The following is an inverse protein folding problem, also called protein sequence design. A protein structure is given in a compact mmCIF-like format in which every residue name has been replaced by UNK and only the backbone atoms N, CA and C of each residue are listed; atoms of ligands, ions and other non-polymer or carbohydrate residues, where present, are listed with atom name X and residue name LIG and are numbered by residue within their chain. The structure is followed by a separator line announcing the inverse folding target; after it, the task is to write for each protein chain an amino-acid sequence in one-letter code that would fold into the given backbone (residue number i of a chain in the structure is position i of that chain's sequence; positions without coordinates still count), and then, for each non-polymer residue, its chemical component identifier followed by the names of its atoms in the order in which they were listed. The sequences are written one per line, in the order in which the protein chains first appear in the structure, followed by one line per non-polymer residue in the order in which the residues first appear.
data_IF_059424024808
#
_entry.id   IF_059424024808
#
_cell.length_a   1.000
_cell.length_b   1.000
_cell.length_c   1.000
_cell.angle_alpha   90.00
_cell.angle_beta   90.00
_cell.angle_gamma   90.00
#
_symmetry.space_group_name_H-M   'P 1'
#
loop_
_entity.id
_entity.type
_entity.pdbx_description
1 polymer ?
#
# COMPACT_ATOMS: atom_id res chain seq x y z
N UNK A 1 -26.26 -1.51 5.65
CA UNK A 1 -25.24 -2.07 4.79
C UNK A 1 -25.64 -0.75 4.75
N UNK A 2 -23.94 -0.37 4.54
CA UNK A 2 -23.86 1.78 4.94
C UNK A 2 -23.60 1.94 3.25
N UNK A 3 -24.32 2.55 2.66
CA UNK A 3 -24.82 3.17 1.40
C UNK A 3 -23.84 4.26 0.98
N UNK A 4 -22.72 4.62 2.00
CA UNK A 4 -22.26 5.77 1.40
C UNK A 4 -21.32 5.32 -0.08
N UNK A 5 -21.27 6.11 -0.67
CA UNK A 5 -20.59 5.73 -1.82
C UNK A 5 -18.71 5.32 -2.16
N UNK A 6 -18.30 6.44 -0.68
CA UNK A 6 -17.18 6.50 -0.96
C UNK A 6 -16.43 5.12 -0.58
N UNK A 7 -17.09 4.28 0.83
CA UNK A 7 -17.14 3.53 1.72
C UNK A 7 -17.21 2.00 0.65
N UNK A 8 -18.15 2.24 -0.10
CA UNK A 8 -18.29 1.31 -1.13
C UNK A 8 -17.20 1.15 -2.38
N UNK A 9 -16.73 2.44 -2.81
CA UNK A 9 -15.37 2.43 -3.95
C UNK A 9 -14.20 2.05 -2.92
N UNK A 10 -14.10 2.23 -2.11
CA UNK A 10 -12.86 1.97 -1.09
C UNK A 10 -12.85 0.14 -1.06
N UNK A 11 -13.99 -0.30 -0.82
CA UNK A 11 -14.23 -1.83 -0.38
C UNK A 11 -14.35 -2.85 -1.36
N UNK A 12 -15.10 -2.20 -2.31
CA UNK A 12 -15.05 -2.69 -3.60
C UNK A 12 -14.66 -2.98 -4.92
N UNK A 13 -13.90 -1.79 -4.78
CA UNK A 13 -12.72 -1.20 -6.20
C UNK A 13 -11.75 -1.15 -5.44
N UNK A 14 -11.40 -0.20 -4.69
CA UNK A 14 -10.07 0.01 -4.60
C UNK A 14 -9.16 -1.25 -3.80
N UNK A 15 -9.80 -1.59 -2.57
CA UNK A 15 -8.91 -2.94 -2.21
C UNK A 15 -9.07 -4.24 -3.00
N UNK A 16 -9.75 -4.24 -3.80
CA UNK A 16 -9.39 -5.69 -4.95
C UNK A 16 -8.57 -5.33 -5.72
N UNK A 17 -8.63 -3.90 -6.13
CA UNK A 17 -7.90 -3.41 -7.18
C UNK A 17 -6.02 -3.49 -6.78
N UNK A 18 -6.17 -3.30 -5.60
CA UNK A 18 -5.04 -3.67 -4.82
C UNK A 18 -4.34 -4.83 -4.68
N UNK A 19 -5.39 -5.50 -3.98
CA UNK A 19 -4.33 -6.61 -4.29
C UNK A 19 -4.53 -7.67 -5.62
N UNK A 20 -5.04 -7.40 -6.73
CA UNK A 20 -4.58 -7.55 -7.98
C UNK A 20 -3.68 -7.28 -8.62
N UNK A 21 -3.10 -5.78 -8.50
CA UNK A 21 -2.10 -5.63 -8.99
C UNK A 21 -0.81 -5.88 -7.96
N UNK A 22 -0.89 -6.19 -6.61
CA UNK A 22 0.16 -6.83 -5.63
C UNK A 22 0.51 -8.14 -6.36
N UNK A 23 -0.78 -8.60 -6.53
CA UNK A 23 -0.62 -10.27 -6.85
C UNK A 23 0.15 -10.50 -8.35
N UNK A 24 -0.02 -9.22 -8.93
CA UNK A 24 0.51 -9.59 -10.76
C UNK A 24 2.06 -8.95 -10.89
N UNK A 25 2.44 -8.45 -9.84
CA UNK A 25 3.35 -7.78 -9.35
C UNK A 25 4.37 -8.87 -8.96
N UNK A 26 3.53 -9.40 -7.87
CA UNK A 26 4.69 -10.65 -7.17
C UNK A 26 5.19 -11.76 -8.48
N UNK A 27 3.54 -12.04 -9.74
CA UNK A 27 4.27 -13.10 -10.66
C UNK A 27 4.82 -11.96 -11.44
N UNK A 28 5.36 -11.04 -12.31
CA UNK A 28 6.41 -10.39 -12.52
C UNK A 28 7.35 -10.86 -12.08
N UNK A 29 7.52 -10.39 -10.71
CA UNK A 29 9.43 -11.04 -9.97
C UNK A 29 9.28 -12.45 -9.95
N UNK A 30 8.66 -13.35 -9.79
CA UNK A 30 8.41 -14.58 -9.97
C UNK A 30 8.94 -14.97 -11.58
N UNK A 31 8.35 -14.88 -12.63
CA UNK A 31 8.62 -14.66 -13.72
C UNK A 31 10.27 -14.11 -14.89
N UNK A 32 10.45 -13.17 -13.84
CA UNK A 32 11.91 -12.52 -13.88
C UNK A 32 12.88 -13.15 -12.86
N UNK A 33 12.25 -14.14 -12.26
CA UNK A 33 13.58 -14.59 -10.80
C UNK A 33 14.24 -13.65 -10.45
N UNK A 34 13.54 -12.98 -10.00
CA UNK A 34 14.20 -11.80 -9.03
C UNK A 34 15.45 -12.39 -8.15
N UNK A 35 15.03 -13.01 -7.58
CA UNK A 35 16.43 -14.10 -6.23
C UNK A 35 17.77 -13.87 -7.25
N UNK A 36 17.73 -13.75 -8.56
CA UNK A 36 18.95 -14.04 -9.90
C UNK A 36 19.23 -12.85 -10.18
N UNK A 37 18.29 -12.08 -9.81
CA UNK A 37 18.38 -10.63 -10.49
C UNK A 37 18.52 -9.55 -9.20
N UNK A 38 17.71 -8.63 -9.08
CA UNK A 38 17.76 -7.87 -8.24
C UNK A 38 17.86 -7.94 -6.57
N UNK A 39 17.40 -9.32 -6.33
CA UNK A 39 17.59 -10.34 -4.83
C UNK A 39 16.70 -9.44 -3.84
N UNK A 40 17.85 -9.58 -2.80
CA UNK A 40 16.58 -9.53 -1.57
C UNK A 40 16.63 -7.70 -1.50
N UNK A 41 17.78 -6.85 -1.70
CA UNK A 41 16.85 -5.83 -1.69
C UNK A 41 15.60 -4.78 -2.21
N UNK A 42 15.69 -5.15 -3.47
CA UNK A 42 14.15 -5.30 -4.02
C UNK A 42 12.78 -5.48 -3.17
N UNK A 43 13.02 -6.87 -2.89
CA UNK A 43 12.07 -7.11 -2.42
C UNK A 43 11.68 -6.85 -0.50
N UNK A 44 13.10 -6.71 -0.24
CA UNK A 44 13.02 -5.79 1.23
C UNK A 44 12.44 -4.24 1.29
N UNK A 45 12.44 -3.28 -0.33
CA UNK A 45 11.94 -2.11 -0.42
C UNK A 45 10.09 -2.48 -0.85
N UNK A 46 9.99 -3.64 -1.14
CA UNK A 46 8.46 -3.98 -1.50
C UNK A 46 7.69 -4.22 0.12
N UNK A 47 8.46 -4.52 0.95
CA UNK A 47 8.17 -4.99 2.14
C UNK A 47 7.68 -3.71 2.87
N UNK A 48 9.20 -2.59 3.08
CA UNK A 48 8.58 -0.96 3.26
C UNK A 48 7.99 -0.71 2.59
N UNK A 49 7.48 -0.37 1.35
CA UNK A 49 6.23 -0.27 0.68
C UNK A 49 4.94 -0.69 1.38
N UNK A 50 4.82 -1.86 1.78
CA UNK A 50 3.66 -2.79 1.93
C UNK A 50 3.40 -2.30 3.54
N UNK A 51 4.43 -1.57 4.26
CA UNK A 51 3.98 -1.61 5.54
C UNK A 51 3.62 0.54 5.67
N UNK A 52 4.25 0.99 4.51
CA UNK A 52 3.69 2.61 4.26
C UNK A 52 2.65 2.62 4.24
N UNK A 53 1.84 1.55 3.29
CA UNK A 53 0.54 1.25 3.14
C UNK A 53 -0.58 0.86 3.84
N UNK A 54 0.10 -0.35 4.56
CA UNK A 54 -0.82 -1.06 5.27
C UNK A 54 -1.03 -0.55 6.62
N UNK A 55 0.17 0.21 7.49
CA UNK A 55 0.13 0.79 8.51
C UNK A 55 -1.03 1.91 8.64
N UNK A 56 -1.42 2.94 8.07
CA UNK A 56 -1.92 3.70 7.65
C UNK A 56 -3.18 3.22 7.01
N UNK A 57 -3.55 2.11 6.56
CA UNK A 57 -4.37 1.30 6.31
C UNK A 57 -5.38 0.78 7.39
N UNK A 58 -4.65 0.59 8.32
CA UNK A 58 -5.29 -0.55 9.23
C UNK A 58 -5.58 0.49 10.37
N UNK A 59 -4.91 1.71 10.19
CA UNK A 59 -4.76 2.57 11.71
C UNK A 59 -6.58 3.54 10.57
N UNK A 60 -6.62 3.93 9.58
CA UNK A 60 -8.07 4.24 8.88
C UNK A 60 -9.27 2.92 9.16
N UNK A 61 -8.69 1.83 9.14
CA UNK A 61 -9.88 0.86 9.29
C UNK A 61 -10.74 0.73 10.76
N UNK A 62 -9.76 0.93 11.79
CA UNK A 62 -9.70 0.58 13.22
C UNK A 62 -9.83 1.61 14.22
N UNK A 63 -9.43 2.71 14.13
CA UNK A 63 -9.12 3.56 14.71
C UNK A 63 -9.91 4.53 13.74
N UNK A 64 -10.59 5.05 14.50
CA UNK A 64 -11.37 6.56 14.40
C UNK A 64 -10.61 7.79 13.36
N UNK A 65 -11.03 7.64 12.02
CA UNK A 65 -10.86 8.73 11.30
C UNK A 65 -10.76 10.18 11.91
N UNK A 66 -9.52 10.84 12.08
CA UNK A 66 -9.76 12.58 12.36
C UNK A 66 -8.46 13.12 11.70
N UNK A 67 -7.98 13.89 12.19
CA UNK A 67 -7.37 14.90 11.67
C UNK A 67 -5.86 14.11 11.71
N UNK A 68 -5.46 13.67 12.89
CA UNK A 68 -3.90 12.67 13.33
C UNK A 68 -4.30 11.55 12.25
N UNK A 69 -5.20 10.91 11.82
CA UNK A 69 -4.96 9.46 10.56
C UNK A 69 -5.00 10.30 9.48
N UNK A 70 -5.48 11.10 9.31
CA UNK A 70 -5.43 11.73 7.98
C UNK A 70 -4.29 12.48 7.50
N UNK A 71 -3.45 12.76 8.58
CA UNK A 71 -1.67 13.19 8.88
C UNK A 71 -1.25 12.24 8.26
N UNK A 72 -1.10 10.89 8.99
CA UNK A 72 -0.64 10.00 9.09
C UNK A 72 -0.37 9.65 8.17
N UNK A 73 -1.98 9.07 6.52
CA UNK A 73 -2.29 9.09 5.83
C UNK A 73 -1.49 9.69 4.83
N UNK A 74 -1.58 11.33 4.80
CA UNK A 74 -0.78 11.68 3.53
C UNK A 74 0.87 11.68 3.54
N UNK A 75 1.26 12.00 4.88
CA UNK A 75 2.47 11.64 4.89
C UNK A 75 3.16 10.35 4.45
N UNK A 76 2.47 9.40 5.28
CA UNK A 76 2.81 8.03 4.21
C UNK A 76 2.28 7.73 3.04
N UNK A 77 1.66 8.43 2.75
CA UNK A 77 1.31 8.53 0.87
C UNK A 77 2.68 9.15 0.64
N UNK A 78 2.91 10.26 0.64
CA UNK A 78 4.30 10.52 -0.04
C UNK A 78 5.95 10.18 0.13
N UNK A 79 5.91 9.77 1.77
CA UNK A 79 6.66 8.65 1.73
C UNK A 79 6.85 7.08 0.82
N UNK A 80 5.75 6.73 0.55
CA UNK A 80 5.39 5.85 0.28
C UNK A 80 5.68 6.02 -1.60
N UNK A 81 5.42 7.04 -1.81
CA UNK A 81 5.88 7.88 -3.55
C UNK A 81 7.50 7.72 -3.57
N UNK A 82 7.97 8.60 -3.21
CA UNK A 82 9.65 8.65 -2.83
C UNK A 82 9.89 6.94 -2.47
N UNK A 83 9.67 5.96 -1.47
CA UNK A 83 10.30 4.38 -1.68
C UNK A 83 9.84 4.24 -3.38
N UNK A 84 8.40 4.31 -3.55
CA UNK A 84 8.45 3.87 -4.85
C UNK A 84 9.06 4.36 -5.95
N UNK A 85 9.40 5.53 -6.38
CA UNK A 85 10.75 5.91 -7.00
C UNK A 85 11.91 5.50 -7.25
N UNK A 86 12.26 5.13 -5.52
CA UNK A 86 13.24 4.83 -5.30
C UNK A 86 13.74 3.15 -5.65
N UNK A 87 12.09 2.36 -5.83
CA UNK A 87 11.76 1.18 -5.85
C UNK A 87 12.33 0.18 -7.40
N UNK A 88 11.74 1.97 -8.48
CA UNK A 88 11.82 1.52 -9.75
C UNK A 88 13.03 2.15 -10.45
N UNK A 89 13.59 2.93 -9.93
CA UNK A 89 15.13 3.60 -10.46
C UNK A 89 16.45 2.19 -9.86
N UNK A 90 15.89 1.69 -8.72
CA UNK A 90 16.55 0.70 -8.00
C UNK A 90 16.58 -0.68 -9.46
N UNK A 91 15.26 -1.28 -9.47
CA UNK A 91 14.63 -2.29 -10.51
C UNK A 91 15.18 -1.94 -11.87
N UNK A 92 15.05 -1.10 -12.52
CA UNK A 92 15.23 -0.55 -14.00
C UNK A 92 16.95 -0.65 -14.01
N UNK A 93 18.00 -0.50 -12.97
CA UNK A 93 19.07 -0.36 -12.70
C UNK A 93 19.86 -1.52 -12.70
N UNK A 94 19.29 -2.63 -12.07
CA UNK A 94 19.35 -4.13 -11.98
C UNK A 94 18.77 -5.35 -12.33
N UNK A 95 17.74 -4.70 -13.08
CA UNK A 95 17.35 -5.64 -14.25
C UNK A 95 16.11 -5.05 -15.18
N UNK A 96 15.84 -5.92 -16.20
CA UNK A 96 14.77 -5.46 -17.80
C UNK A 96 13.85 -5.71 -16.49
N UNK A 97 12.57 -4.37 -16.81
CA UNK A 97 11.45 -4.51 -15.86
C UNK A 97 10.24 -4.28 -17.46
N UNK A 98 9.23 -5.18 -17.40
CA UNK A 98 8.68 -5.57 -18.51
C UNK A 98 7.33 -3.98 -18.51
N UNK A 99 7.20 -4.04 -20.05
CA UNK A 99 5.70 -2.71 -20.23
C UNK A 99 4.63 -3.20 -19.26
N UNK A 100 3.98 -4.30 -18.77
CA UNK A 100 3.21 -5.05 -18.45
C UNK A 100 3.55 -4.93 -16.61
N UNK A 101 5.05 -5.27 -16.34
CA UNK A 101 5.17 -4.80 -15.12
C UNK A 101 4.79 -3.27 -14.68
N UNK A 102 5.52 -2.31 -15.63
CA UNK A 102 5.57 -0.90 -14.66
C UNK A 102 4.12 -0.34 -15.14
N UNK A 103 3.18 -1.08 -16.09
CA UNK A 103 1.57 -1.05 -16.10
C UNK A 103 1.16 -0.98 -14.83
N UNK A 104 1.79 -2.41 -14.06
CA UNK A 104 0.82 -2.80 -12.85
C UNK A 104 1.81 -2.04 -12.33
N UNK A 105 2.72 -1.22 -11.86
CA UNK A 105 3.01 -0.29 -11.06
C UNK A 105 2.40 1.33 -10.54
N UNK A 106 1.97 1.54 -12.08
CA UNK A 106 0.94 2.68 -12.40
C UNK A 106 -0.27 2.59 -11.18
N UNK A 107 -1.02 1.21 -11.44
CA UNK A 107 -2.05 0.86 -10.17
C UNK A 107 -1.40 1.07 -8.99
N UNK A 108 -0.24 0.47 -8.38
CA UNK A 108 0.12 0.19 -7.45
C UNK A 108 0.49 1.85 -6.62
N UNK A 109 0.81 2.75 -7.57
CA UNK A 109 1.38 4.21 -7.05
C UNK A 109 -0.25 4.59 -6.89
N UNK A 110 -1.29 4.98 -7.74
CA UNK A 110 -2.58 5.14 -7.93
C UNK A 110 -3.44 5.38 -6.88
N UNK A 111 -3.49 3.85 -6.33
CA UNK A 111 -4.15 3.36 -5.27
C UNK A 111 -4.42 3.77 -3.97
N UNK A 112 -3.58 4.05 -3.31
CA UNK A 112 -3.03 4.84 -2.36
C UNK A 112 -3.06 6.34 -2.31
N UNK A 113 -3.16 6.68 -3.40
CA UNK A 113 -3.58 8.33 -4.04
C UNK A 113 -5.08 8.21 -3.42
N UNK A 114 -5.58 7.84 -4.63
CA UNK A 114 -7.06 7.37 -4.32
C UNK A 114 -7.80 6.83 -3.23
N UNK A 115 -7.04 6.02 -2.22
CA UNK A 115 -7.36 6.04 -1.08
C UNK A 115 -7.21 7.26 0.15
N UNK A 116 -6.51 8.13 0.05
CA UNK A 116 -6.01 8.90 0.68
C UNK A 116 -7.55 10.33 0.40
N UNK A 117 -7.46 10.38 -1.07
CA UNK A 117 -8.68 11.13 -1.78
C UNK A 117 -10.16 10.98 -0.54
N UNK A 118 -10.55 9.96 -0.59
CA UNK A 118 -11.82 9.02 -0.44
C UNK A 118 -12.09 9.57 0.71
N UNK A 119 -10.75 8.90 1.66
CA UNK A 119 -10.86 9.36 2.94
C UNK A 119 -11.39 10.41 3.61
N UNK A 120 -10.40 11.73 3.07
CA UNK A 120 -10.16 13.00 3.54
C UNK A 120 -11.59 13.47 2.84
N UNK A 121 -12.28 13.32 1.65
CA UNK A 121 -13.51 13.68 0.79
C UNK A 121 -14.84 13.05 2.06
N UNK A 122 -14.49 11.78 2.76
CA UNK A 122 -15.56 11.26 3.53
C UNK A 122 -15.06 12.35 4.90
N UNK A 123 -13.96 12.70 5.48
CA UNK A 123 -13.87 13.45 6.85
C UNK A 123 -13.19 14.47 6.22
N UNK A 124 -13.98 15.43 5.96
CA UNK A 124 -13.44 16.92 5.05
C UNK A 124 -13.41 17.75 6.04
N UNK A 125 -14.17 17.88 6.93
CA UNK A 125 -14.46 18.82 8.18
C UNK A 125 -12.73 18.68 9.37
N UNK A 126 -12.55 17.53 9.56
CA UNK A 126 -11.13 17.14 10.25
C UNK A 126 -9.89 17.37 9.38
N UNK A 127 -9.86 17.30 7.71
CA UNK A 127 -8.90 17.65 7.00
C UNK A 127 -9.09 19.10 6.86
N UNK A 128 -10.08 19.70 6.71
CA UNK A 128 -10.22 21.38 6.89
C UNK A 128 -9.04 21.62 8.26
N UNK A 129 -9.66 21.04 9.27
CA UNK A 129 -9.00 21.23 10.92
C UNK A 129 -8.15 21.69 10.90
N UNK A 130 -7.26 20.79 9.80
CA UNK A 130 -5.82 20.37 10.12
C UNK A 130 -4.95 21.84 9.69
N UNK A 131 -5.95 22.71 8.62
CA UNK A 131 -4.71 24.06 8.30
C UNK A 131 -5.83 25.17 8.96
N UNK A 132 -6.35 24.57 9.90
CA UNK A 132 -7.25 25.30 10.79
C UNK A 132 -7.92 26.61 9.89
N UNK A 133 -8.56 25.73 9.12
CA UNK A 133 -10.19 25.86 8.15
C UNK A 133 -11.37 24.90 9.00
N UNK A 134 -12.31 25.28 8.48
CA UNK A 134 -13.40 24.69 8.89
C UNK A 134 -14.22 25.06 10.14
N UNK A 135 -15.07 24.90 10.77
CA UNK A 135 -15.85 24.82 12.36
C UNK A 135 -15.64 23.87 13.33
N UNK A 136 -14.71 22.63 12.64
CA UNK A 136 -14.57 21.37 13.34
C UNK A 136 -13.13 21.21 13.64
N UNK A 137 -12.65 21.15 15.51
CA UNK A 137 -11.74 21.61 15.92
C UNK A 137 -10.81 20.37 15.91
N UNK A 138 -9.42 20.10 15.28
CA UNK A 138 -8.40 19.03 14.74
C UNK A 138 -8.41 18.35 16.16
N UNK A 139 -8.64 17.19 15.84
CA UNK A 139 -8.43 15.73 16.69
C UNK A 139 -7.57 14.60 16.45
N UNK A 140 -6.18 14.95 17.10
CA UNK A 140 -5.48 13.72 17.05
C UNK A 140 -5.05 12.73 18.29
N UNK A 141 -6.69 12.28 18.59
CA UNK A 141 -6.77 10.96 19.38
C UNK A 141 -6.60 9.92 18.79
N UNK A 142 -5.99 8.74 19.28
CA UNK A 142 -6.37 7.87 19.05
C UNK A 142 -7.08 6.62 20.11
N UNK A 143 -8.09 6.39 19.44
CA UNK A 143 -9.34 6.21 19.66
C UNK A 143 -9.63 4.81 18.82
N UNK A 144 -10.57 3.73 19.40
CA UNK A 144 -11.36 3.23 18.25
C UNK A 144 -12.18 3.32 17.62
N UNK A 145 -12.85 3.01 16.35
CA UNK A 145 -14.28 3.15 15.62
C UNK A 145 -15.24 3.01 17.28
N UNK A 146 -16.21 3.46 16.79
CA UNK A 146 -17.49 3.24 18.44
C UNK A 146 -18.01 2.10 17.31
N UNK A 147 -18.64 2.73 16.02
CA UNK A 147 -18.58 1.47 15.41
C UNK A 147 -17.94 0.54 14.81
N UNK A 148 -17.40 -0.81 15.14
CA UNK A 148 -16.36 -1.51 14.74
C UNK A 148 -16.95 -2.34 13.51
N UNK A 149 -15.58 -2.73 12.57
CA UNK A 149 -16.40 -3.33 11.50
C UNK A 149 -16.66 -4.97 11.60
N UNK A 150 -17.78 -4.82 10.72
CA UNK A 150 -18.44 -6.52 11.32
C UNK A 150 -17.31 -7.62 11.04
N UNK A 151 -17.54 -8.95 12.39
CA UNK A 151 -16.62 -9.59 12.42
C UNK A 151 -16.31 -10.13 10.96
N UNK A 152 -17.46 -10.49 10.18
CA UNK A 152 -17.00 -10.99 8.99
C UNK A 152 -16.22 -10.58 8.05
N UNK A 153 -16.45 -9.10 7.97
CA UNK A 153 -15.64 -7.93 7.42
C UNK A 153 -14.44 -8.15 7.74
N UNK A 154 -13.75 -8.33 9.16
CA UNK A 154 -12.28 -8.31 9.56
C UNK A 154 -11.85 -9.80 9.28
N UNK A 155 -12.47 -11.07 9.42
CA UNK A 155 -12.30 -12.41 8.75
C UNK A 155 -11.80 -12.51 7.29
N UNK A 156 -12.39 -11.08 6.99
CA UNK A 156 -12.64 -11.04 4.85
C UNK A 156 -11.00 -10.21 5.15
N UNK A 157 -10.94 -9.34 5.54
CA UNK A 157 -9.81 -8.65 5.41
C UNK A 157 -8.40 -9.45 6.27
N UNK A 158 -8.46 -10.18 6.97
CA UNK A 158 -7.59 -10.89 7.78
C UNK A 158 -6.71 -11.30 6.56
N UNK A 159 -7.82 -11.91 5.89
CA UNK A 159 -7.66 -12.89 4.26
C UNK A 159 -7.07 -12.73 3.29
N UNK A 160 -7.41 -11.46 3.41
CA UNK A 160 -7.05 -10.48 2.19
C UNK A 160 -5.16 -9.90 2.59
N UNK A 161 -5.05 -9.89 3.65
CA UNK A 161 -3.59 -9.71 4.29
C UNK A 161 -2.69 -11.11 4.32
N UNK A 162 -2.97 -11.75 4.31
CA UNK A 162 -2.40 -12.82 4.24
C UNK A 162 -2.00 -12.78 2.86
N UNK A 163 -3.00 -13.43 1.87
CA UNK A 163 -2.87 -13.67 0.64
C UNK A 163 -2.18 -12.82 -0.04
N UNK A 164 -1.72 -11.23 0.30
CA UNK A 164 -1.12 -9.82 0.20
C UNK A 164 0.14 -10.21 0.60
N UNK A 165 0.61 -10.71 1.80
CA UNK A 165 2.06 -10.80 2.40
C UNK A 165 2.49 -12.26 2.15
N UNK A 166 2.18 -13.18 1.81
CA UNK A 166 2.33 -14.54 1.82
C UNK A 166 3.44 -14.68 0.62
N UNK A 167 2.98 -13.77 -0.87
CA UNK A 167 3.48 -13.87 -1.99
C UNK A 167 5.07 -13.23 -2.11
N UNK A 168 4.84 -12.34 -1.21
CA UNK A 168 6.20 -11.39 -0.91
C UNK A 168 7.23 -12.03 0.14
N UNK A 169 6.32 -12.77 1.07
CA UNK A 169 7.38 -13.30 2.27
C UNK A 169 7.84 -14.65 1.37
N UNK A 170 7.44 -14.94 0.33
CA UNK A 170 8.15 -16.42 -0.33
C UNK A 170 8.95 -16.04 -1.33
N UNK A 171 8.83 -14.42 -1.82
CA UNK A 171 9.92 -13.87 -3.03
C UNK A 171 11.11 -13.48 -1.90
N UNK A 172 10.90 -13.06 -0.58
CA UNK A 172 12.04 -12.48 0.09
C UNK A 172 12.76 -13.59 0.24
N UNK A 173 12.51 -15.49 1.01
CA UNK A 173 12.79 -16.19 1.03
C UNK A 173 13.38 -17.07 -0.45
N UNK A 174 13.03 -16.83 -1.82
CA UNK A 174 13.87 -17.26 -2.44
C UNK A 174 15.18 -16.31 -2.73
N UNK A 175 15.07 -15.30 -2.17
CA UNK A 175 15.91 -14.52 -2.36
C UNK A 175 17.34 -14.27 -1.48
N UNK A 176 17.04 -14.34 -0.28
CA UNK A 176 17.72 -14.84 0.86
C UNK A 176 18.44 -16.64 0.33
N UNK A 177 17.83 -17.38 -0.07
CA UNK A 177 18.54 -18.34 -0.45
C UNK A 177 19.12 -18.90 -1.46
N UNK A 178 18.89 -17.90 -2.12
CA UNK A 178 20.08 -17.26 -3.33
C UNK A 178 19.76 -15.98 -3.71
N UNK A 179 21.40 -15.95 -2.74
CA UNK A 179 21.86 -14.12 -3.37
C UNK A 179 22.34 -14.14 -4.71
N UNK A 180 21.58 -13.39 -5.13
CA UNK A 180 21.90 -12.63 -6.22
C UNK A 180 23.57 -12.40 -5.65
N UNK A 181 24.34 -12.89 -7.33
CA UNK A 181 26.12 -12.14 -7.14
C UNK A 181 25.86 -10.79 -7.53
N UNK A 182 26.05 -9.54 -6.63
CA UNK A 182 25.75 -8.15 -6.95
C UNK A 182 26.48 -7.88 -8.05
N UNK A 183 26.82 -8.17 -8.92
CA UNK A 183 27.71 -7.74 -9.85
C UNK A 183 27.48 -8.56 -11.92
N UNK A 184 26.08 -8.59 -12.31
CA UNK A 184 26.38 -8.63 -13.35
C UNK A 184 25.95 -7.01 -14.29
N UNK A 185 26.36 -6.74 -14.74
CA UNK A 185 26.68 -5.34 -15.50
C UNK A 185 26.16 -6.22 -16.97
N UNK A 186 24.69 -5.79 -17.02
CA UNK A 186 23.95 -5.71 -17.99
C UNK A 186 24.36 -3.83 -18.67
N UNK A 187 25.45 -4.28 -19.56
CA UNK A 187 25.92 -3.04 -20.67
C UNK A 187 24.45 -2.57 -21.59
#
# INVERSE_FOLDING_TARGET
MNHDPTVLVLMYVVLPLWLAAGFLDWLCHRATHIEATSGAKESLIHFLMFAEVGIPLLAALFLQVNAGIISLMIIAFFIHDLTALWDVSYAVSARWVSPIEQHIHSFLEMVPLITVLLVISRHWGQFLALFGFGEEVPSFNVTWKREPLPVAYIIILALIFVFGLVPYAEELWRCIKRPSDEHTNFY
#
